data_IF_438527081503
#
_entry.id   IF_438527081503
#
_cell.length_a   1.000
_cell.length_b   1.000
_cell.length_c   1.000
_cell.angle_alpha   90.00
_cell.angle_beta   90.00
_cell.angle_gamma   90.00
#
_symmetry.space_group_name_H-M   'P 1'
#
loop_
_entity.id
_entity.type
_entity.pdbx_description
1 polymer ?
#
# COMPACT_ATOMS: atom_id res chain seq x y z
N UNK A 1 -17.46 19.70 42.72
CA UNK A 1 -16.30 18.74 42.02
C UNK A 1 -17.07 17.40 42.09
N UNK A 2 -17.32 17.10 40.74
CA UNK A 2 -17.89 15.51 40.72
C UNK A 2 -16.64 14.57 40.36
N UNK A 3 -17.11 13.63 41.24
CA UNK A 3 -15.75 12.66 41.80
C UNK A 3 -15.51 11.58 40.81
N UNK A 4 -14.49 11.76 40.07
CA UNK A 4 -14.51 10.87 39.00
C UNK A 4 -13.93 9.10 39.71
N UNK A 5 -15.00 8.07 39.37
CA UNK A 5 -14.74 6.59 39.76
C UNK A 5 -14.44 6.12 39.11
N UNK A 6 -14.16 4.75 39.22
CA UNK A 6 -13.38 3.56 38.55
C UNK A 6 -14.11 3.14 37.21
N UNK A 7 -16.00 3.31 37.64
CA UNK A 7 -16.66 2.92 37.36
C UNK A 7 -17.03 3.82 35.59
N UNK A 8 -16.71 5.30 35.86
CA UNK A 8 -16.97 6.28 34.60
C UNK A 8 -15.71 6.32 33.70
N UNK A 9 -14.50 5.94 34.49
CA UNK A 9 -13.23 5.78 33.65
C UNK A 9 -13.65 4.19 32.84
N UNK A 10 -13.98 3.35 33.25
CA UNK A 10 -14.06 1.98 32.80
C UNK A 10 -15.35 2.15 31.66
N UNK A 11 -16.21 3.32 31.65
CA UNK A 11 -17.66 3.28 30.43
C UNK A 11 -16.24 4.78 29.21
N UNK A 12 -16.06 5.42 29.87
CA UNK A 12 -15.45 6.25 29.06
C UNK A 12 -14.38 5.06 28.25
N UNK A 13 -13.72 4.33 28.80
CA UNK A 13 -12.54 3.26 28.06
C UNK A 13 -13.47 2.35 26.74
N UNK A 14 -14.45 1.77 27.52
CA UNK A 14 -15.25 0.78 26.74
C UNK A 14 -15.86 1.68 25.47
N UNK A 15 -16.48 3.03 25.71
CA UNK A 15 -16.68 4.04 24.62
C UNK A 15 -15.85 4.35 23.82
N UNK A 16 -14.34 4.87 24.10
CA UNK A 16 -13.00 5.33 23.38
C UNK A 16 -11.96 4.25 22.72
N UNK A 17 -12.28 3.19 23.43
CA UNK A 17 -10.53 2.43 23.07
C UNK A 17 -9.19 3.22 23.73
N UNK A 18 -9.15 4.12 24.35
CA UNK A 18 -8.51 4.59 24.95
C UNK A 18 -7.75 3.97 26.56
N UNK A 19 -6.25 4.34 26.73
CA UNK A 19 -5.54 4.14 27.92
C UNK A 19 -6.66 4.48 28.87
N UNK A 20 -6.74 3.82 30.39
CA UNK A 20 -7.03 4.02 31.23
C UNK A 20 -6.85 5.40 32.15
N UNK A 21 -5.48 5.38 32.13
CA UNK A 21 -4.82 6.71 32.74
C UNK A 21 -5.17 8.21 32.15
N UNK A 22 -5.60 7.75 30.69
CA UNK A 22 -5.75 8.58 29.49
C UNK A 22 -7.63 9.12 29.73
N UNK A 23 -8.08 8.00 29.76
CA UNK A 23 -9.51 7.87 30.25
C UNK A 23 -9.90 8.85 31.51
N UNK A 24 -9.06 8.57 32.74
CA UNK A 24 -9.33 9.40 33.69
C UNK A 24 -8.83 11.23 33.84
N UNK A 25 -7.86 11.55 33.33
CA UNK A 25 -7.25 12.44 32.63
C UNK A 25 -8.56 13.62 31.87
N UNK A 26 -9.02 13.02 31.30
CA UNK A 26 -10.14 13.59 30.41
C UNK A 26 -11.71 13.66 31.49
N UNK A 27 -11.69 12.71 31.97
CA UNK A 27 -12.90 12.73 32.48
C UNK A 27 -12.45 13.79 34.06
N UNK A 28 -11.15 14.26 34.58
CA UNK A 28 -10.83 15.20 35.44
C UNK A 28 -11.08 16.51 34.87
N UNK A 29 -10.33 16.53 33.66
CA UNK A 29 -10.69 17.83 33.00
C UNK A 29 -11.81 18.08 32.50
N UNK A 30 -12.79 17.31 32.26
CA UNK A 30 -14.24 17.41 32.22
C UNK A 30 -15.39 17.51 33.55
N UNK A 31 -14.81 17.68 34.31
CA UNK A 31 -15.80 17.47 35.91
C UNK A 31 -16.44 16.28 36.06
N UNK A 32 -15.96 15.15 35.36
CA UNK A 32 -17.25 13.76 35.40
C UNK A 32 -17.95 13.59 34.60
N UNK A 33 -18.13 14.52 33.38
CA UNK A 33 -18.94 14.64 32.32
C UNK A 33 -18.11 13.66 31.50
N UNK A 34 -19.12 12.30 31.05
CA UNK A 34 -18.08 11.75 29.78
C UNK A 34 -18.60 12.21 28.77
N UNK A 35 -19.87 12.15 28.37
CA UNK A 35 -20.17 13.47 26.84
C UNK A 35 -18.76 14.43 26.40
N UNK A 36 -18.75 15.13 27.78
CA UNK A 36 -18.05 16.48 27.62
C UNK A 36 -16.41 15.73 27.40
N UNK A 37 -16.00 14.91 27.89
CA UNK A 37 -14.74 13.97 27.92
C UNK A 37 -14.58 13.33 26.32
N UNK A 38 -15.76 12.78 25.60
CA UNK A 38 -15.23 12.25 24.39
C UNK A 38 -15.05 13.92 23.17
N UNK A 39 -16.19 14.63 23.36
CA UNK A 39 -15.67 15.81 22.72
C UNK A 39 -14.61 16.27 22.79
N UNK A 40 -14.03 17.01 24.22
CA UNK A 40 -12.55 17.15 24.33
C UNK A 40 -11.54 16.11 23.89
N UNK A 41 -11.68 14.90 24.17
CA UNK A 41 -11.24 14.01 23.36
C UNK A 41 -11.09 13.85 21.68
N UNK A 42 -12.06 13.98 21.61
CA UNK A 42 -12.00 14.37 20.26
C UNK A 42 -11.71 15.42 18.90
N UNK A 43 -11.65 16.14 19.68
CA UNK A 43 -11.14 17.94 19.85
C UNK A 43 -9.23 17.74 20.20
N UNK A 44 -8.84 16.74 20.54
CA UNK A 44 -7.52 16.89 20.89
C UNK A 44 -6.99 15.72 20.20
N UNK A 45 -7.92 14.67 19.60
CA UNK A 45 -7.15 13.75 18.27
C UNK A 45 -6.39 14.13 17.26
N UNK A 46 -6.60 14.93 15.97
CA UNK A 46 -6.36 15.56 15.94
C UNK A 46 -4.63 16.32 15.61
N UNK A 47 -4.73 17.10 16.93
CA UNK A 47 -4.00 17.78 17.59
C UNK A 47 -2.25 16.63 17.48
N UNK A 48 -2.92 15.73 18.41
CA UNK A 48 -2.06 14.49 18.35
C UNK A 48 -1.62 13.47 16.60
N UNK A 49 -2.27 13.47 16.05
CA UNK A 49 -2.76 13.03 14.64
C UNK A 49 -0.94 13.68 14.13
N UNK A 50 -1.59 15.32 14.39
CA UNK A 50 -0.54 16.38 13.03
C UNK A 50 0.63 16.22 13.82
N UNK A 51 0.81 16.26 15.47
CA UNK A 51 2.34 15.93 15.65
C UNK A 51 3.09 14.62 15.80
N UNK A 52 2.31 13.57 14.83
CA UNK A 52 3.01 12.32 14.69
C UNK A 52 3.07 12.54 12.44
N UNK A 53 2.43 13.03 11.89
CA UNK A 53 2.18 13.40 10.64
C UNK A 53 3.48 12.94 9.83
N UNK A 54 4.56 13.74 10.65
CA UNK A 54 6.16 13.84 9.80
C UNK A 54 6.77 12.34 9.89
N UNK A 55 6.11 11.37 11.16
CA UNK A 55 7.00 10.29 11.70
C UNK A 55 6.92 9.34 9.97
N UNK A 56 8.07 8.58 9.96
CA UNK A 56 8.35 7.84 8.75
C UNK A 56 7.19 6.34 9.14
N UNK A 57 6.57 6.22 8.26
CA UNK A 57 5.20 5.16 8.15
C UNK A 57 5.27 4.02 6.70
N UNK A 58 6.31 3.24 7.10
CA UNK A 58 6.66 2.24 5.77
C UNK A 58 6.13 1.03 5.79
N UNK A 59 5.34 0.55 6.91
CA UNK A 59 4.96 -0.74 7.14
C UNK A 59 3.24 -0.17 6.84
N UNK A 60 1.85 -1.50 7.09
CA UNK A 60 1.08 -1.22 6.71
C UNK A 60 0.31 -2.62 6.47
N UNK A 61 -1.14 -2.03 5.62
CA UNK A 61 -1.44 -2.79 4.86
C UNK A 61 -1.86 -2.14 3.51
N UNK A 62 -2.52 -3.28 2.47
CA UNK A 62 -2.78 -2.60 1.25
C UNK A 62 -3.74 -4.00 1.26
N UNK A 63 -5.23 -3.18 0.95
CA UNK A 63 -6.67 -3.82 0.69
C UNK A 63 -7.30 -3.43 -0.97
N UNK A 64 -7.96 -4.73 -1.18
CA UNK A 64 -8.63 -4.77 -2.60
C UNK A 64 -10.13 -4.81 -2.16
N UNK A 65 -10.76 -3.86 -3.40
CA UNK A 65 -12.15 -4.55 -3.60
C UNK A 65 -12.75 -4.14 -4.71
N UNK A 66 -13.39 -5.18 -5.24
CA UNK A 66 -13.81 -5.31 -6.38
C UNK A 66 -15.06 -6.25 -6.36
N UNK A 67 -15.77 -5.47 -7.54
CA UNK A 67 -17.16 -6.24 -7.77
C UNK A 67 -17.45 -5.60 -9.27
N UNK A 68 -17.58 -6.75 -10.22
CA UNK A 68 -18.10 -6.72 -11.07
C UNK A 68 -17.33 -6.06 -12.01
N UNK A 69 -17.11 -5.06 -12.81
CA UNK A 69 -16.25 -4.20 -14.02
C UNK A 69 -15.30 -3.58 -13.49
N UNK A 70 -15.62 -3.32 -11.97
CA UNK A 70 -14.46 -2.34 -11.08
C UNK A 70 -13.79 -2.30 -10.16
N UNK A 71 -12.55 -1.96 -10.12
CA UNK A 71 -11.99 -2.36 -8.71
C UNK A 71 -10.92 -1.05 -8.31
N UNK A 72 -11.26 -1.05 -6.81
CA UNK A 72 -10.48 -0.42 -6.16
C UNK A 72 -8.78 -0.69 -5.23
N UNK A 73 -8.30 -0.51 -5.33
CA UNK A 73 -6.68 -0.59 -4.44
C UNK A 73 -6.36 0.25 -3.21
N UNK A 74 -5.77 0.03 -2.34
CA UNK A 74 -5.60 1.27 -1.36
C UNK A 74 -4.15 0.72 -0.47
N UNK A 75 -3.77 1.99 0.05
CA UNK A 75 -2.75 1.33 0.81
C UNK A 75 -2.67 2.07 1.95
N UNK A 76 -2.39 2.03 3.12
CA UNK A 76 -2.98 2.94 4.04
C UNK A 76 -1.49 2.50 5.07
N UNK A 77 -0.27 3.23 5.21
CA UNK A 77 1.16 2.79 5.87
C UNK A 77 0.73 2.95 7.83
N UNK A 78 1.45 2.52 8.39
CA UNK A 78 1.80 2.93 9.77
C UNK A 78 3.12 3.11 10.30
N UNK A 79 3.76 3.00 11.34
CA UNK A 79 5.04 3.13 11.74
C UNK A 79 5.39 1.88 11.69
N UNK A 80 4.95 0.57 12.33
CA UNK A 80 5.31 -0.85 12.92
C UNK A 80 4.48 -1.67 12.18
N UNK A 81 5.10 -2.86 11.28
CA UNK A 81 4.44 -4.04 11.48
C UNK A 81 3.17 -4.74 12.41
N UNK A 82 3.85 -4.27 13.62
CA UNK A 82 2.81 -4.36 14.67
C UNK A 82 0.94 -3.99 14.79
N UNK A 83 0.95 -2.85 14.15
CA UNK A 83 0.03 -1.97 13.65
C UNK A 83 -0.83 -2.61 12.80
N UNK A 84 -0.36 -3.39 11.64
CA UNK A 84 -0.89 -3.74 10.63
C UNK A 84 -1.81 -5.02 11.38
N UNK A 85 -1.78 -6.11 12.45
CA UNK A 85 -2.23 -6.58 12.95
C UNK A 85 -3.29 -6.17 14.03
N UNK A 86 -3.50 -4.76 14.15
CA UNK A 86 -4.43 -4.17 14.95
C UNK A 86 -5.58 -4.46 14.64
N UNK A 87 -6.51 -5.18 15.38
CA UNK A 87 -8.00 -5.16 14.44
C UNK A 87 -9.01 -3.86 14.47
N UNK A 88 -8.34 -2.72 14.86
CA UNK A 88 -8.70 -1.47 14.70
C UNK A 88 -8.33 -0.69 13.40
N UNK A 89 -6.80 -0.52 13.13
CA UNK A 89 -6.32 -0.55 11.95
C UNK A 89 -6.87 -1.23 10.42
N UNK A 90 -7.01 -2.71 10.58
CA UNK A 90 -7.53 -3.26 9.83
C UNK A 90 -9.28 -3.08 9.62
N UNK A 91 -9.80 -2.51 10.44
CA UNK A 91 -11.30 -2.01 10.47
C UNK A 91 -11.27 -0.58 9.88
N UNK A 92 -10.53 -0.06 10.21
CA UNK A 92 -10.17 1.43 9.16
C UNK A 92 -9.31 1.55 7.91
N UNK A 93 -8.68 0.59 7.31
CA UNK A 93 -8.04 -0.20 6.38
C UNK A 93 -9.42 -0.47 5.32
N UNK A 94 -10.29 -1.36 5.57
CA UNK A 94 -11.60 -1.54 5.26
C UNK A 94 -12.46 -1.07 5.22
N UNK A 95 -12.59 0.15 6.46
CA UNK A 95 -13.77 1.61 5.85
C UNK A 95 -12.88 2.19 4.55
N UNK A 96 -11.76 2.36 4.72
CA UNK A 96 -11.43 3.18 3.56
C UNK A 96 -11.61 2.90 1.65
N UNK A 97 -10.88 1.39 1.85
CA UNK A 97 -11.40 0.88 0.44
C UNK A 97 -12.75 0.55 0.27
N UNK A 98 -13.56 0.56 1.08
CA UNK A 98 -14.97 0.59 0.95
C UNK A 98 -15.66 1.54 0.62
N UNK A 99 -15.52 2.84 1.24
CA UNK A 99 -15.57 4.14 1.05
C UNK A 99 -14.97 4.64 -0.74
N UNK A 100 -13.92 4.18 -0.63
CA UNK A 100 -13.40 4.43 -2.40
C UNK A 100 -13.85 3.73 -3.29
N UNK A 101 -14.19 2.44 -3.27
CA UNK A 101 -15.07 1.94 -4.06
C UNK A 101 -16.19 2.83 -4.37
N UNK A 102 -17.02 3.21 -3.25
CA UNK A 102 -18.26 3.32 -3.17
C UNK A 102 -18.71 4.79 -3.64
N UNK A 103 -17.50 5.73 -3.77
CA UNK A 103 -17.16 7.14 -4.25
C UNK A 103 -16.91 6.98 -5.83
N UNK A 104 -16.19 5.82 -6.40
CA UNK A 104 -15.42 5.92 -7.05
C UNK A 104 -14.01 7.14 -7.07
N UNK A 105 -13.51 7.26 -6.01
CA UNK A 105 -12.72 7.88 -5.53
C UNK A 105 -11.36 7.86 -6.40
N UNK A 106 -10.28 8.58 -6.81
CA UNK A 106 -9.02 7.93 -7.64
C UNK A 106 -8.16 9.27 -6.56
N UNK A 107 -8.94 9.87 -6.08
CA UNK A 107 -7.63 10.90 -4.78
C UNK A 107 -7.81 10.44 -3.30
N UNK A 108 -6.90 10.19 -3.09
CA UNK A 108 -6.56 9.48 -1.32
C UNK A 108 -7.09 10.93 -0.34
N UNK A 109 -6.57 12.24 -0.91
CA UNK A 109 -7.01 13.41 -0.04
C UNK A 109 -8.20 13.70 0.27
N UNK A 110 -8.98 13.83 -0.87
CA UNK A 110 -10.34 14.17 -0.93
C UNK A 110 -11.65 12.80 -0.33
N UNK A 111 -10.93 11.73 -0.47
CA UNK A 111 -11.43 10.71 0.11
C UNK A 111 -11.20 10.79 1.37
N UNK A 112 -10.35 10.99 2.18
CA UNK A 112 -10.22 11.47 3.35
C UNK A 112 -10.97 12.32 4.06
N UNK A 113 -11.53 13.43 3.52
CA UNK A 113 -12.55 14.68 4.32
C UNK A 113 -13.38 13.67 4.93
N UNK A 114 -13.62 14.69 6.50
CA UNK A 114 -14.84 14.02 7.27
C UNK A 114 -14.67 12.94 8.02
N UNK A 115 -15.72 11.90 8.00
CA UNK A 115 -15.67 10.98 8.96
C UNK A 115 -14.32 10.18 8.91
N UNK A 116 -14.18 9.79 7.55
CA UNK A 116 -12.72 8.68 7.72
C UNK A 116 -11.45 10.03 8.30
N UNK A 117 -11.74 10.85 8.13
CA UNK A 117 -10.19 11.93 8.64
C UNK A 117 -10.78 11.58 10.33
N UNK A 118 -11.78 11.78 10.45
CA UNK A 118 -11.78 11.47 12.20
C UNK A 118 -11.56 10.30 12.88
N UNK A 119 -11.58 8.92 11.79
CA UNK A 119 -11.74 7.91 12.63
C UNK A 119 -10.14 7.67 12.84
N UNK A 120 -9.17 8.07 11.07
CA UNK A 120 -8.08 7.99 11.47
C UNK A 120 -7.11 8.58 12.68
N UNK A 121 -7.63 9.73 12.86
CA UNK A 121 -7.42 10.86 13.99
C UNK A 121 -7.34 10.02 15.42
N UNK A 122 -8.52 9.45 15.93
CA UNK A 122 -8.97 8.85 16.71
C UNK A 122 -7.90 7.54 16.66
N UNK A 123 -8.22 6.83 15.65
CA UNK A 123 -6.75 6.04 15.72
C UNK A 123 -5.12 5.93 16.03
N UNK A 124 -4.86 6.96 15.72
CA UNK A 124 -3.68 7.55 15.92
C UNK A 124 -3.22 7.67 17.28
N UNK A 125 -4.46 8.38 17.71
CA UNK A 125 -4.32 8.76 19.14
C UNK A 125 -4.60 7.35 20.29
N UNK A 126 -5.32 6.55 19.74
CA UNK A 126 -5.64 5.02 20.45
C UNK A 126 -4.18 4.26 20.35
N UNK A 127 -3.49 3.97 18.88
CA UNK A 127 -2.55 3.15 19.22
C UNK A 127 -1.65 3.95 19.31
N UNK A 128 -1.16 5.09 18.81
CA UNK A 128 -0.24 5.99 19.45
C UNK A 128 1.19 6.08 18.04
N UNK A 129 0.97 5.68 17.29
CA UNK A 129 1.57 5.75 15.52
C UNK A 129 0.81 6.33 14.52
N UNK A 130 1.82 7.00 13.82
CA UNK A 130 1.26 7.39 12.38
C UNK A 130 0.48 6.79 11.51
N UNK A 131 -0.40 6.72 11.19
CA UNK A 131 -1.26 6.28 10.27
C UNK A 131 -1.75 6.94 9.16
N UNK A 132 -1.02 6.93 8.05
CA UNK A 132 -1.29 7.23 6.90
C UNK A 132 -1.69 6.41 5.67
N UNK A 133 -3.10 7.43 5.56
CA UNK A 133 -3.83 6.59 3.94
C UNK A 133 -2.99 7.34 3.26
N UNK A 134 -2.49 6.33 1.80
CA UNK A 134 -1.49 7.00 1.53
C UNK A 134 -1.79 7.56 -0.35
N UNK A 135 -2.28 6.13 -0.56
CA UNK A 135 -2.61 6.26 -2.14
C UNK A 135 -4.11 5.10 -2.15
N UNK A 136 -4.72 5.37 -3.60
CA UNK A 136 -5.45 4.93 -4.24
C UNK A 136 -5.68 4.90 -5.54
N UNK A 137 -5.79 3.80 -6.11
CA UNK A 137 -5.97 3.52 -7.33
C UNK A 137 -7.28 2.79 -7.63
N UNK A 138 -8.16 2.90 -8.95
CA UNK A 138 -9.07 2.11 -9.45
C UNK A 138 -8.56 1.71 -11.18
N UNK A 139 -9.32 0.15 -11.11
CA UNK A 139 -9.54 -0.29 -12.83
C UNK A 139 -11.12 -0.17 -12.96
N UNK A 140 -11.61 0.08 -14.45
CA UNK A 140 -12.55 -0.32 -14.67
C UNK A 140 -12.30 -1.23 -16.03
N UNK A 141 -13.34 -1.87 -16.22
CA UNK A 141 -12.93 -3.26 -17.48
C UNK A 141 -13.85 -3.64 -17.50
N UNK A 142 -14.37 -4.53 -18.57
CA UNK A 142 -15.27 -5.63 -18.59
C UNK A 142 -15.41 -7.05 -17.23
N UNK A 143 -13.91 -7.03 -16.75
CA UNK A 143 -14.08 -7.87 -16.34
C UNK A 143 -12.66 -7.33 -15.11
N UNK A 144 -12.68 -7.20 -13.97
CA UNK A 144 -11.81 -6.69 -12.91
C UNK A 144 -12.08 -8.26 -11.86
N UNK A 145 -10.47 -8.08 -11.97
CA UNK A 145 -9.78 -9.54 -10.96
C UNK A 145 -8.83 -8.67 -9.94
N UNK A 146 -8.89 -8.96 -8.58
CA UNK A 146 -8.38 -8.42 -7.54
C UNK A 146 -7.47 -9.65 -6.94
N UNK A 147 -6.02 -9.63 -6.33
CA UNK A 147 -5.47 -10.67 -5.32
C UNK A 147 -4.90 -9.75 -4.69
N UNK A 148 -4.90 -9.96 -2.79
CA UNK A 148 -4.17 -9.91 -1.94
C UNK A 148 -3.45 -10.50 -1.48
N UNK A 149 -1.74 -10.71 -1.03
CA UNK A 149 -1.20 -11.71 -0.60
C UNK A 149 -1.69 -12.20 0.50
N UNK A 150 -1.30 -12.96 0.80
CA UNK A 150 -0.98 -13.47 2.05
C UNK A 150 -0.67 -13.06 3.67
N UNK A 151 0.25 -12.09 3.32
CA UNK A 151 0.60 -11.04 4.05
C UNK A 151 0.38 -9.52 4.31
N UNK A 152 -1.23 -9.32 3.14
CA UNK A 152 -1.57 -7.88 2.99
C UNK A 152 -0.41 -7.02 2.36
N UNK A 153 0.51 -7.25 2.38
CA UNK A 153 1.71 -6.13 2.14
C UNK A 153 1.71 -5.97 0.50
N UNK A 154 1.23 -6.81 -0.58
CA UNK A 154 1.33 -6.90 -1.77
C UNK A 154 0.01 -6.81 -1.99
N UNK A 155 -0.83 -6.36 -2.89
CA UNK A 155 -2.49 -6.00 -3.85
C UNK A 155 -1.90 -5.54 -4.82
N UNK A 156 -2.83 -6.33 -5.66
CA UNK A 156 -3.13 -6.19 -7.53
C UNK A 156 -4.39 -5.81 -7.98
N UNK A 157 -4.75 -4.84 -8.82
CA UNK A 157 -5.80 -4.79 -9.28
C UNK A 157 -5.70 -5.08 -10.80
N UNK A 158 -6.51 -5.68 -11.82
CA UNK A 158 -6.20 -6.31 -13.16
C UNK A 158 -7.53 -6.29 -13.84
N UNK A 159 -7.48 -5.30 -14.92
CA UNK A 159 -8.63 -5.01 -15.94
C UNK A 159 -8.61 -6.02 -16.98
N UNK A 160 -9.51 -6.67 -17.59
CA UNK A 160 -9.27 -7.69 -19.22
C UNK A 160 -10.48 -6.90 -19.80
N UNK A 161 -10.20 -6.71 -21.02
CA UNK A 161 -11.38 -7.09 -22.01
C UNK A 161 -11.69 -8.62 -22.13
N UNK A 162 -12.80 -9.29 -21.80
CA UNK A 162 -13.33 -10.50 -21.92
C UNK A 162 -12.74 -11.91 -21.08
N UNK A 163 -12.96 -12.43 -21.09
CA UNK A 163 -12.60 -13.80 -20.28
C UNK A 163 -13.57 -13.88 -18.97
N UNK A 164 -12.93 -14.10 -18.04
CA UNK A 164 -13.90 -14.39 -16.97
C UNK A 164 -13.00 -13.40 -15.14
N UNK A 165 -13.46 -13.48 -14.33
CA UNK A 165 -13.14 -13.04 -12.73
C UNK A 165 -11.80 -13.91 -12.13
N UNK A 166 -11.47 -15.30 -12.59
CA UNK A 166 -10.87 -16.38 -12.38
C UNK A 166 -9.17 -16.29 -12.95
N UNK A 167 -9.62 -15.75 -14.16
CA UNK A 167 -8.37 -15.56 -15.23
C UNK A 167 -8.31 -14.27 -14.77
N UNK A 168 -8.73 -12.98 -14.48
CA UNK A 168 -8.55 -11.72 -13.81
C UNK A 168 -7.44 -11.79 -12.45
N UNK A 169 -8.06 -13.09 -11.51
CA UNK A 169 -7.08 -13.19 -10.61
C UNK A 169 -6.22 -13.92 -10.42
N UNK A 170 -5.95 -14.86 -11.49
CA UNK A 170 -4.92 -15.31 -11.77
C UNK A 170 -3.57 -14.71 -12.18
N UNK A 171 -4.11 -13.41 -13.36
CA UNK A 171 -3.26 -13.03 -13.89
C UNK A 171 -2.91 -11.58 -12.88
N UNK A 172 -3.56 -11.18 -11.91
CA UNK A 172 -3.66 -10.54 -10.56
C UNK A 172 -2.22 -10.79 -9.39
N UNK A 173 -2.46 -12.07 -9.18
CA UNK A 173 -1.68 -13.19 -8.66
C UNK A 173 -0.20 -13.26 -9.48
N UNK A 174 -0.30 -13.49 -10.76
CA UNK A 174 1.41 -13.22 -11.50
C UNK A 174 1.92 -12.14 -11.38
N UNK A 175 0.91 -10.99 -11.44
CA UNK A 175 1.42 -9.68 -11.11
C UNK A 175 2.63 -9.19 -9.96
N UNK A 176 1.61 -9.99 -8.77
CA UNK A 176 1.64 -9.74 -7.37
C UNK A 176 3.25 -10.60 -7.26
N UNK A 177 3.18 -11.15 -7.88
CA UNK A 177 4.79 -12.57 -7.31
C UNK A 177 5.81 -11.89 -8.35
N UNK A 178 5.88 -11.54 -9.62
CA UNK A 178 6.75 -11.07 -10.60
C UNK A 178 7.08 -9.62 -10.66
N UNK A 179 5.93 -8.86 -10.39
CA UNK A 179 6.29 -7.44 -10.56
C UNK A 179 6.04 -6.88 -12.23
N UNK A 180 5.69 -7.34 -12.87
CA UNK A 180 6.18 -6.57 -14.27
C UNK A 180 6.03 -4.99 -14.42
N UNK A 181 6.76 -4.43 -15.28
CA UNK A 181 6.91 -2.76 -15.45
C UNK A 181 5.37 -2.39 -16.53
N UNK A 182 5.10 -3.42 -17.01
CA UNK A 182 4.06 -2.86 -18.44
C UNK A 182 3.54 -4.09 -19.00
N UNK A 183 2.03 -3.54 -19.36
CA UNK A 183 1.42 -4.69 -19.78
C UNK A 183 2.22 -5.23 -21.29
N UNK A 184 2.42 -4.42 -21.79
CA UNK A 184 3.13 -5.22 -23.06
C UNK A 184 4.91 -4.15 -23.44
N UNK A 185 5.61 -4.73 -24.34
CA UNK A 185 6.89 -4.05 -24.55
C UNK A 185 6.97 -2.91 -25.65
N UNK A 186 5.74 -2.50 -26.05
CA UNK A 186 5.24 -1.20 -26.81
C UNK A 186 4.56 -0.16 -25.98
N UNK A 187 4.44 -0.25 -24.68
CA UNK A 187 3.86 0.21 -23.39
C UNK A 187 5.67 1.04 -22.76
N UNK A 188 6.47 0.54 -23.05
CA UNK A 188 7.87 0.69 -22.18
C UNK A 188 8.18 2.06 -22.80
N UNK A 189 8.14 2.91 -21.47
CA UNK A 189 8.94 4.29 -21.84
C UNK A 189 10.09 4.17 -22.38
N UNK A 190 10.25 5.27 -23.53
CA UNK A 190 11.17 5.08 -24.60
C UNK A 190 12.61 5.78 -23.83
N UNK A 191 12.44 6.13 -22.70
CA UNK A 191 13.76 6.99 -21.91
C UNK A 191 14.37 5.86 -21.01
N UNK A 192 13.48 4.65 -20.46
CA UNK A 192 14.10 3.51 -19.56
C UNK A 192 14.26 2.84 -20.23
N UNK A 193 13.94 2.43 -21.74
CA UNK A 193 14.82 1.72 -22.41
C UNK A 193 16.35 2.31 -23.17
N UNK A 194 15.94 3.57 -23.22
CA UNK A 194 17.31 4.30 -23.62
C UNK A 194 18.50 3.91 -22.59
N UNK A 195 17.71 4.46 -21.35
CA UNK A 195 18.67 4.17 -20.32
C UNK A 195 19.10 2.79 -20.20
N UNK A 196 18.37 1.62 -20.03
CA UNK A 196 19.12 0.50 -20.15
C UNK A 196 20.12 -0.23 -21.48
N UNK A 197 19.50 0.42 -22.08
CA UNK A 197 20.49 0.46 -23.71
C UNK A 197 21.85 0.99 -23.97
N UNK A 198 22.05 1.74 -23.02
CA UNK A 198 23.47 2.90 -22.77
C UNK A 198 24.32 1.91 -21.85
N UNK A 199 23.59 1.49 -20.35
CA UNK A 199 24.01 0.55 -19.46
C UNK A 199 24.53 -0.80 -20.11
N UNK A 200 23.56 -1.69 -21.13
CA UNK A 200 24.25 -2.48 -22.10
C UNK A 200 25.37 -2.35 -22.57
N UNK A 201 25.17 -1.17 -23.32
CA UNK A 201 26.64 -1.13 -24.28
C UNK A 201 27.26 -0.89 -23.67
N UNK A 202 27.86 -0.32 -22.39
CA UNK A 202 28.86 -0.15 -21.35
C UNK A 202 29.55 -1.58 -21.10
N UNK A 203 28.84 -2.33 -20.39
CA UNK A 203 28.83 -3.73 -20.18
C UNK A 203 29.30 -4.33 -21.60
N UNK A 204 28.96 -4.11 -22.18
CA UNK A 204 29.02 -5.02 -23.50
C UNK A 204 30.73 -5.07 -24.10
N UNK A 205 31.12 -3.62 -24.07
CA UNK A 205 32.50 -2.98 -24.50
C UNK A 205 33.36 -3.10 -23.66
N UNK A 206 33.00 -3.49 -22.31
CA UNK A 206 34.09 -4.07 -21.51
C UNK A 206 34.41 -5.18 -21.90
N UNK A 207 33.47 -6.24 -22.84
CA UNK A 207 34.01 -7.66 -23.20
C UNK A 207 35.31 -7.67 -24.47
N UNK A 208 35.78 -6.52 -24.70
CA UNK A 208 36.67 -6.42 -25.57
C UNK A 208 36.33 -6.80 -27.20
N UNK A 209 35.38 -7.54 -27.30
CA UNK A 209 34.76 -8.20 -28.33
C UNK A 209 34.12 -6.93 -30.03
N UNK A 210 34.38 -7.40 -31.10
CA UNK A 210 34.33 -6.50 -32.19
C UNK A 210 32.77 -6.01 -31.84
N UNK A 211 32.98 -4.02 -32.57
CA UNK A 211 31.70 -3.65 -32.85
C UNK A 211 30.45 -4.17 -33.33
N UNK A 212 30.39 -5.07 -33.70
CA UNK A 212 29.14 -5.59 -34.79
C UNK A 212 28.98 -6.50 -34.00
N UNK A 213 29.47 -7.15 -33.13
CA UNK A 213 29.15 -8.14 -32.00
C UNK A 213 28.44 -8.37 -30.95
N UNK A 214 28.85 -6.51 -30.54
CA UNK A 214 28.93 -5.38 -29.56
C UNK A 214 27.25 -5.15 -29.67
N UNK A 215 26.92 -4.54 -30.76
CA UNK A 215 25.76 -4.16 -31.52
C UNK A 215 24.44 -5.57 -31.45
N UNK A 216 24.78 -6.62 -31.64
CA UNK A 216 23.85 -7.73 -31.77
C UNK A 216 24.00 -8.04 -30.23
N UNK A 217 24.96 -8.14 -29.48
CA UNK A 217 24.74 -7.78 -27.84
C UNK A 217 23.86 -7.12 -27.26
N UNK A 218 23.81 -5.56 -27.43
CA UNK A 218 23.31 -4.92 -27.24
C UNK A 218 21.44 -4.95 -27.35
N UNK A 219 21.23 -5.69 -28.74
CA UNK A 219 19.91 -5.37 -29.38
C UNK A 219 19.36 -6.45 -28.48
N UNK A 220 20.01 -7.95 -28.38
CA UNK A 220 19.78 -9.04 -27.76
C UNK A 220 19.26 -8.36 -26.13
N UNK A 221 20.13 -8.05 -25.44
CA UNK A 221 20.07 -7.45 -24.15
C UNK A 221 18.60 -6.56 -23.85
N UNK A 222 18.94 -5.81 -24.54
CA UNK A 222 17.15 -4.94 -25.11
C UNK A 222 15.80 -5.22 -25.40
N UNK A 223 16.21 -6.76 -26.06
CA UNK A 223 14.83 -7.55 -26.01
C UNK A 223 14.82 -8.19 -24.92
N UNK A 224 15.45 -9.12 -24.82
CA UNK A 224 15.37 -9.74 -22.97
C UNK A 224 14.61 -8.46 -21.85
N UNK A 225 15.46 -7.70 -21.59
CA UNK A 225 14.84 -6.67 -20.47
C UNK A 225 13.48 -6.28 -21.16
N UNK A 226 12.87 -6.13 -22.07
CA UNK A 226 11.62 -5.64 -22.54
C UNK A 226 10.98 -7.24 -22.60
N UNK A 227 11.01 -8.37 -22.44
CA UNK A 227 10.21 -9.47 -22.11
C UNK A 227 10.06 -9.69 -20.80
N UNK A 228 11.36 -9.40 -20.20
CA UNK A 228 10.98 -9.67 -18.76
C UNK A 228 10.06 -8.64 -18.01
N UNK A 229 9.92 -7.70 -18.49
CA UNK A 229 9.31 -6.41 -17.84
C UNK A 229 8.25 -6.49 -18.44
N UNK A 230 7.64 -7.54 -19.29
CA UNK A 230 6.42 -7.04 -19.65
C UNK A 230 5.22 -8.36 -19.35
N UNK A 231 4.03 -8.16 -18.99
CA UNK A 231 3.50 -8.73 -18.38
C UNK A 231 3.19 -10.08 -19.53
N UNK A 232 2.37 -9.44 -20.47
CA UNK A 232 2.24 -11.23 -21.67
C UNK A 232 3.24 -11.79 -22.18
N UNK A 233 4.47 -11.29 -21.64
CA UNK A 233 5.79 -12.11 -22.39
C UNK A 233 6.28 -12.99 -20.92
N UNK A 234 5.76 -12.59 -20.22
CA UNK A 234 6.61 -13.59 -18.75
C UNK A 234 5.80 -14.95 -18.81
N UNK A 235 6.53 -15.70 -18.81
CA UNK A 235 6.11 -17.13 -18.09
C UNK A 235 5.24 -17.30 -17.02
N UNK A 236 3.64 -18.10 -17.10
CA UNK A 236 2.79 -18.03 -16.27
C UNK A 236 3.33 -18.53 -15.08
N UNK A 237 2.87 -17.95 -13.80
CA UNK A 237 3.35 -18.36 -12.88
C UNK A 237 3.26 -20.09 -12.17
N UNK A 238 1.59 -20.43 -12.20
CA UNK A 238 1.48 -21.34 -12.63
C UNK A 238 1.29 -22.40 -13.23
N UNK A 239 1.77 -22.07 -14.35
CA UNK A 239 2.16 -22.95 -15.83
C UNK A 239 3.50 -21.93 -16.79
N UNK A 240 4.36 -22.48 -16.22
CA UNK A 240 5.44 -21.90 -16.86
C UNK A 240 5.73 -22.02 -18.19
N UNK A 241 5.04 -22.89 -18.98
CA UNK A 241 5.25 -23.69 -20.39
C UNK A 241 4.44 -22.73 -21.12
N UNK A 242 3.41 -21.91 -21.07
CA UNK A 242 2.74 -20.62 -21.58
C UNK A 242 2.82 -19.55 -21.06
N UNK A 243 2.99 -18.02 -21.93
CA UNK A 243 2.86 -17.25 -21.37
C UNK A 243 1.75 -16.15 -20.90
N UNK A 244 1.43 -15.19 -20.24
CA UNK A 244 0.43 -14.52 -19.87
C UNK A 244 -0.15 -14.04 -20.98
N UNK A 245 0.27 -13.51 -22.00
CA UNK A 245 -0.43 -13.65 -23.19
C UNK A 245 -1.25 -14.70 -23.63
N UNK A 246 -0.52 -15.53 -24.11
CA UNK A 246 -0.90 -16.54 -24.97
C UNK A 246 -2.10 -17.51 -23.99
N UNK A 247 -2.27 -17.46 -22.71
CA UNK A 247 -3.31 -17.86 -21.26
C UNK A 247 -4.55 -16.94 -21.62
N UNK A 248 -3.60 -15.39 -21.87
CA UNK A 248 -4.84 -14.62 -21.51
C UNK A 248 -5.85 -14.90 -23.39
N UNK A 249 -5.33 -14.63 -24.31
CA UNK A 249 -5.68 -15.07 -25.55
C UNK A 249 -6.78 -16.15 -25.80
N UNK A 250 -5.72 -16.98 -24.87
CA UNK A 250 -6.53 -18.49 -25.46
C UNK A 250 -8.19 -18.84 -24.53
N UNK A 251 -8.34 -17.96 -23.93
CA UNK A 251 -9.15 -17.82 -23.32
C UNK A 251 -10.45 -16.40 -23.91
N UNK A 252 -9.98 -15.86 -25.38
CA UNK A 252 -10.72 -15.04 -25.81
C UNK A 252 -10.57 -13.34 -24.81
N UNK A 253 -9.46 -13.24 -24.12
CA UNK A 253 -9.15 -12.08 -23.42
C UNK A 253 -8.14 -11.13 -23.88
N UNK A 254 -8.40 -9.96 -23.37
CA UNK A 254 -7.09 -9.40 -23.33
C UNK A 254 -6.73 -8.60 -22.24
N UNK A 255 -5.93 -8.00 -21.69
CA UNK A 255 -5.33 -7.29 -20.69
C UNK A 255 -5.19 -5.75 -21.21
N UNK A 256 -5.70 -5.27 -20.09
CA UNK A 256 -6.03 -3.68 -20.59
C UNK A 256 -5.14 -2.54 -19.51
N UNK A 257 -5.12 -3.28 -18.53
CA UNK A 257 -4.03 -2.23 -17.92
C UNK A 257 -3.89 -3.37 -16.18
N UNK A 258 -3.28 -3.05 -14.83
CA UNK A 258 -2.89 -3.41 -14.15
C UNK A 258 -2.44 -2.05 -12.97
N UNK A 259 -2.96 -2.43 -12.21
CA UNK A 259 -2.13 -1.63 -10.60
C UNK A 259 -1.61 -2.79 -9.25
N UNK A 260 -0.83 -2.27 -9.23
CA UNK A 260 -0.37 -3.40 -7.80
C UNK A 260 0.47 -2.49 -7.10
N UNK A 261 0.08 -2.72 -5.91
CA UNK A 261 0.89 -1.71 -4.65
C UNK A 261 1.59 -2.64 -3.87
N UNK A 262 2.94 -2.34 -2.98
CA UNK A 262 3.53 -2.47 -2.56
C UNK A 262 3.36 -2.21 -1.15
N UNK A 263 3.41 -2.52 -0.01
CA UNK A 263 3.19 -1.01 1.14
C UNK A 263 4.96 -1.09 1.36
N UNK A 264 4.53 0.56 1.67
CA UNK A 264 6.09 1.24 2.01
C UNK A 264 6.91 1.72 0.39
N UNK A 265 6.11 0.98 -1.10
CA UNK A 265 6.99 0.84 -2.12
C UNK A 265 7.67 2.70 -1.87
N UNK A 266 8.64 2.71 -2.52
CA UNK A 266 9.58 4.35 -2.62
C UNK A 266 9.47 5.45 -1.62
N UNK A 267 9.25 4.71 -0.10
CA UNK A 267 9.51 5.57 1.08
C UNK A 267 10.91 5.14 1.54
N UNK A 268 11.68 6.55 1.81
CA UNK A 268 13.11 5.94 2.10
C UNK A 268 12.86 5.94 3.29
N UNK A 269 13.43 4.69 4.33
CA UNK A 269 13.50 4.23 5.63
C UNK A 269 15.02 4.53 5.65
N UNK A 270 15.44 5.79 6.71
CA UNK A 270 16.84 5.40 7.08
C UNK A 270 16.93 4.43 8.03
N UNK A 271 18.16 3.73 7.48
CA UNK A 271 18.46 2.67 8.37
C UNK A 271 18.98 3.42 9.70
N UNK A 272 18.34 3.10 10.85
CA UNK A 272 18.77 3.50 12.24
C UNK A 272 19.89 2.62 12.63
N UNK A 273 20.98 2.76 12.52
CA UNK A 273 21.89 1.85 12.97
C UNK A 273 21.79 1.97 14.91
N UNK A 274 21.11 0.34 15.23
CA UNK A 274 20.35 0.70 16.24
C UNK A 274 21.89 0.79 17.49
N UNK A 275 22.74 0.43 17.16
CA UNK A 275 24.19 -0.13 17.92
C UNK A 275 24.19 1.73 18.20
N UNK A 276 24.52 2.56 17.20
CA UNK A 276 24.59 3.97 17.57
C UNK A 276 23.99 4.56 18.09
N UNK A 277 21.98 4.37 17.91
CA UNK A 277 21.77 5.19 19.14
C UNK A 277 21.21 4.85 20.46
N UNK A 278 21.66 3.07 20.88
CA UNK A 278 21.76 2.32 21.81
C UNK A 278 23.32 2.96 22.39
N UNK A 279 24.29 3.68 21.88
CA UNK A 279 25.67 4.06 22.59
C UNK A 279 25.18 5.72 22.98
N UNK A 280 24.22 6.37 22.55
CA UNK A 280 23.76 8.14 22.34
C UNK A 280 23.24 8.42 23.53
N UNK A 281 22.17 7.33 23.96
CA UNK A 281 21.50 7.21 24.56
C UNK A 281 22.28 7.01 26.15
N UNK A 282 22.98 6.02 26.01
CA UNK A 282 23.96 5.48 27.21
C UNK A 282 25.63 7.22 27.36
N UNK A 283 25.32 7.87 26.40
CA UNK A 283 26.09 9.00 26.32
C UNK A 283 25.15 10.22 27.29
N UNK A 284 23.61 10.08 26.90
CA UNK A 284 23.31 11.02 27.30
C UNK A 284 22.62 10.92 29.09
N UNK A 285 22.72 9.48 29.22
CA UNK A 285 22.43 9.52 30.53
C UNK A 285 23.81 9.13 31.67
N UNK A 286 24.64 9.99 31.19
CA UNK A 286 26.39 9.83 32.27
C UNK A 286 26.72 11.28 32.16
#
# INVERSE_FOLDING_TARGET
MSQVTASLVKELRDRTGLGMMECKRALVEADADIDKAIEDLRKSSGMKAAKKAGRTAADGLVSVKVEGGYGVVVEVNSETDFVARDEGFQGFVAAVVNAGFSSKATDMAALMEGDLESAREALVQKIGENISPRRISCVEADVVGGYVHSNNRIAVIVGLSGGDEELAKDVAMHVAAVNPAVVSSDQMPADIVAAEKEIFAAQARESGKPEEIIEKMIVGRVNKFLKESSLVDQPFVKDPDTSVGNLVKAAGAEILSFVRFEVGEGIDVEEVDFAAEVAAQVQDAS
#
